data_IF_338961548251
#
_entry.id   IF_338961548251
#
_cell.length_a   1.000
_cell.length_b   1.000
_cell.length_c   1.000
_cell.angle_alpha   90.00
_cell.angle_beta   90.00
_cell.angle_gamma   90.00
#
_symmetry.space_group_name_H-M   'P 1'
#
loop_
_entity.id
_entity.type
_entity.pdbx_description
1 polymer ?
#
# COMPACT_ATOMS: atom_id res chain seq x y z
N UNK A 1 -0.32 -6.39 -27.53
CA UNK A 1 -1.38 -7.19 -26.59
C UNK A 1 -1.99 -6.59 -26.21
N UNK A 2 -3.68 -6.32 -26.51
CA UNK A 2 -4.91 -5.84 -26.11
C UNK A 2 -5.43 -6.23 -24.56
N UNK A 3 -5.89 -5.22 -23.62
CA UNK A 3 -6.66 -6.15 -22.62
C UNK A 3 -7.56 -6.92 -23.05
N UNK A 4 -7.58 -8.15 -22.09
CA UNK A 4 -8.77 -9.40 -21.87
C UNK A 4 -9.99 -9.07 -20.78
N UNK A 5 -11.26 -9.60 -21.41
CA UNK A 5 -12.36 -9.33 -21.01
C UNK A 5 -11.98 -10.09 -19.98
N UNK A 6 -12.58 -9.46 -18.56
CA UNK A 6 -11.93 -9.94 -17.13
C UNK A 6 -13.67 -10.70 -16.61
N UNK A 7 -14.38 -9.62 -16.74
CA UNK A 7 -15.70 -9.46 -15.76
C UNK A 7 -17.11 -8.92 -16.71
N UNK A 8 -18.11 -9.89 -17.13
CA UNK A 8 -19.54 -9.52 -17.11
C UNK A 8 -20.16 -8.83 -16.23
N UNK A 9 -20.88 -8.80 -16.24
CA UNK A 9 -21.93 -7.82 -15.30
C UNK A 9 -23.09 -7.97 -16.51
N UNK A 10 -23.69 -8.38 -15.38
CA UNK A 10 -25.35 -8.96 -15.92
C UNK A 10 -26.56 -8.36 -15.33
N UNK A 11 -27.26 -7.81 -16.03
CA UNK A 11 -29.20 -7.66 -15.75
C UNK A 11 -29.89 -8.17 -16.45
N UNK A 12 -31.07 -9.22 -15.48
CA UNK A 12 -31.17 -10.13 -16.12
C UNK A 12 -29.72 -11.44 -17.08
N UNK A 13 -30.49 -12.03 -17.82
CA UNK A 13 -29.91 -12.83 -18.76
C UNK A 13 -28.95 -11.51 -19.71
N UNK A 14 -28.86 -10.33 -19.89
CA UNK A 14 -28.00 -9.05 -20.67
C UNK A 14 -27.14 -8.73 -20.13
N UNK A 15 -26.32 -9.41 -20.68
CA UNK A 15 -24.53 -8.99 -20.50
C UNK A 15 -24.72 -6.98 -20.60
N UNK A 16 -24.47 -6.18 -19.41
CA UNK A 16 -25.50 -4.73 -19.12
C UNK A 16 -23.98 -4.07 -19.18
N UNK A 17 -22.32 -4.46 -18.87
CA UNK A 17 -21.15 -3.85 -18.86
C UNK A 17 -20.02 -5.46 -18.82
N UNK A 18 -19.09 -4.84 -19.78
CA UNK A 18 -18.15 -5.47 -19.58
C UNK A 18 -16.46 -4.75 -19.23
N UNK A 19 -15.61 -5.49 -17.84
CA UNK A 19 -14.94 -5.06 -17.81
C UNK A 19 -13.53 -5.41 -18.35
N UNK A 20 -12.23 -5.13 -18.91
CA UNK A 20 -11.09 -5.67 -19.87
C UNK A 20 -9.96 -4.96 -18.55
N UNK A 21 -9.38 -5.77 -18.72
CA UNK A 21 -8.02 -6.01 -18.18
C UNK A 21 -6.49 -6.34 -18.14
N UNK A 22 -5.67 -6.19 -17.32
CA UNK A 22 -4.63 -6.97 -17.54
C UNK A 22 -4.33 -7.54 -16.13
N UNK A 23 -3.50 -9.34 -15.85
CA UNK A 23 -3.47 -9.83 -14.97
C UNK A 23 -2.42 -10.47 -15.32
N UNK A 24 -1.36 -10.81 -14.10
CA UNK A 24 0.13 -11.47 -13.92
C UNK A 24 -0.20 -12.43 -12.83
N UNK A 25 0.14 -13.51 -13.20
CA UNK A 25 0.46 -14.11 -11.87
C UNK A 25 1.49 -14.85 -12.27
N UNK A 26 2.49 -14.40 -11.32
CA UNK A 26 4.30 -14.72 -11.40
C UNK A 26 4.82 -15.67 -9.59
N UNK A 27 5.87 -16.23 -9.91
CA UNK A 27 6.74 -16.60 -8.85
C UNK A 27 7.98 -15.62 -8.12
N UNK A 28 8.41 -15.91 -7.15
CA UNK A 28 9.38 -14.96 -6.61
C UNK A 28 11.24 -14.66 -7.70
N UNK A 29 11.24 -15.69 -8.63
CA UNK A 29 12.23 -15.62 -9.69
C UNK A 29 11.46 -14.42 -10.56
N UNK A 30 10.40 -14.07 -10.97
CA UNK A 30 9.68 -13.61 -11.76
C UNK A 30 9.43 -14.07 -13.47
N UNK A 31 8.75 -15.55 -12.89
CA UNK A 31 8.33 -16.18 -13.94
C UNK A 31 6.74 -16.42 -13.69
N UNK A 32 6.28 -16.09 -14.95
CA UNK A 32 4.69 -15.87 -15.30
C UNK A 32 4.50 -17.38 -15.68
N UNK A 33 3.34 -17.74 -14.41
CA UNK A 33 3.14 -18.59 -14.50
C UNK A 33 1.67 -18.72 -15.39
N UNK A 34 0.81 -17.58 -15.57
CA UNK A 34 -0.06 -17.30 -16.02
C UNK A 34 -0.40 -15.67 -16.00
N UNK A 35 -1.14 -14.93 -17.24
CA UNK A 35 -1.30 -13.70 -17.62
C UNK A 35 -2.67 -13.84 -18.48
N UNK A 36 -3.05 -12.53 -18.47
CA UNK A 36 -4.54 -12.52 -19.27
C UNK A 36 -4.27 -10.35 -20.09
N UNK A 37 -4.02 -10.55 -21.01
CA UNK A 37 -4.07 -9.46 -21.68
C UNK A 37 -2.41 -9.04 -21.59
N UNK A 38 -1.76 -7.81 -21.14
CA UNK A 38 -0.19 -7.37 -22.00
C UNK A 38 0.27 -7.29 -20.65
N UNK A 39 1.22 -8.23 -20.11
CA UNK A 39 1.97 -7.90 -18.90
C UNK A 39 2.87 -7.33 -18.62
N UNK A 40 3.29 -6.19 -20.13
CA UNK A 40 4.39 -5.55 -20.25
C UNK A 40 3.65 -3.92 -19.64
N UNK A 41 2.46 -3.86 -20.02
CA UNK A 41 1.67 -2.64 -19.24
C UNK A 41 2.25 -1.57 -18.64
N UNK A 42 2.45 -0.57 -18.68
CA UNK A 42 3.17 0.18 -17.53
C UNK A 42 1.93 0.80 -16.90
N UNK A 43 2.19 0.76 -15.40
CA UNK A 43 1.00 1.24 -14.69
C UNK A 43 1.79 1.88 -13.36
N UNK A 44 0.89 2.54 -12.73
CA UNK A 44 1.14 3.15 -11.58
C UNK A 44 0.23 2.58 -10.37
N UNK A 45 0.77 1.46 -9.65
CA UNK A 45 0.58 0.59 -8.63
C UNK A 45 -0.33 1.33 -7.09
N UNK A 46 0.12 2.58 -7.65
CA UNK A 46 -1.13 3.43 -6.26
C UNK A 46 -0.51 3.14 -5.07
N UNK A 47 -1.89 2.59 -4.47
CA UNK A 47 -1.75 1.87 -2.88
C UNK A 47 -1.28 0.92 -2.72
N UNK A 48 -1.55 -0.18 -3.92
CA UNK A 48 -1.54 -1.52 -3.90
C UNK A 48 -0.08 -2.19 -3.46
N UNK A 49 1.07 -0.84 -3.51
CA UNK A 49 2.78 -1.59 -3.51
C UNK A 49 2.82 -0.86 -1.85
N UNK A 50 1.76 -0.47 -0.87
CA UNK A 50 2.25 0.19 0.28
C UNK A 50 3.12 -0.75 0.93
N UNK A 51 3.12 -2.27 1.20
CA UNK A 51 3.72 -2.81 1.98
C UNK A 51 5.04 -2.95 1.45
N UNK A 52 5.84 -2.58 -0.09
CA UNK A 52 6.83 -2.36 -0.45
C UNK A 52 7.55 -0.96 -0.24
N UNK A 53 6.52 -0.31 0.10
CA UNK A 53 6.99 1.53 0.61
C UNK A 53 7.25 1.45 2.14
N UNK A 54 6.67 0.26 2.91
CA UNK A 54 6.66 0.26 4.01
C UNK A 54 8.22 -0.60 4.93
N UNK A 55 9.04 -1.24 3.49
CA UNK A 55 9.68 -1.67 4.11
C UNK A 55 11.43 -0.85 4.59
N UNK A 56 11.38 0.18 3.61
CA UNK A 56 12.25 0.95 4.13
C UNK A 56 12.39 1.44 5.73
N UNK A 57 11.02 1.49 6.38
CA UNK A 57 10.78 1.56 7.98
C UNK A 57 11.23 0.85 8.77
N UNK A 58 11.55 -0.66 8.42
CA UNK A 58 12.24 -1.44 9.05
C UNK A 58 14.06 -1.34 8.45
N UNK A 59 14.31 -1.17 7.09
CA UNK A 59 15.85 -1.31 6.63
C UNK A 59 16.73 -0.28 7.00
N UNK A 60 15.73 1.05 7.68
CA UNK A 60 17.05 1.84 8.45
C UNK A 60 16.99 2.35 9.87
N UNK A 61 16.11 1.11 10.54
CA UNK A 61 16.33 0.80 11.65
C UNK A 61 15.15 1.79 12.10
N UNK A 62 14.40 2.19 11.63
CA UNK A 62 13.56 3.82 12.14
C UNK A 62 12.43 2.88 13.18
N UNK A 63 11.91 2.05 12.20
CA UNK A 63 10.60 0.98 13.41
C UNK A 63 11.45 0.46 14.76
N UNK A 64 12.63 0.02 14.37
CA UNK A 64 13.33 -0.47 15.74
C UNK A 64 13.20 1.35 17.15
N UNK A 65 14.31 1.97 16.01
CA UNK A 65 14.57 3.39 16.95
C UNK A 65 13.54 3.91 17.65
N UNK A 66 12.06 3.96 17.42
CA UNK A 66 11.21 4.41 17.90
C UNK A 66 10.00 3.83 18.21
N UNK A 67 10.82 2.50 18.58
CA UNK A 67 9.48 1.50 19.53
C UNK A 67 8.45 0.75 18.47
N UNK A 68 8.51 1.30 17.59
CA UNK A 68 7.00 0.65 16.68
C UNK A 68 6.67 -0.80 16.39
N UNK A 69 5.89 -1.06 16.41
CA UNK A 69 5.34 -2.41 16.99
C UNK A 69 4.26 -2.74 15.85
N UNK A 70 3.50 -3.93 15.69
CA UNK A 70 2.48 -4.64 15.32
C UNK A 70 1.81 -3.91 13.68
N UNK A 71 1.27 -3.02 15.08
CA UNK A 71 -0.10 -2.33 14.71
C UNK A 71 0.55 -0.80 13.51
N UNK A 72 1.67 -0.50 14.34
CA UNK A 72 2.54 0.66 13.58
C UNK A 72 2.88 -0.12 11.75
N UNK A 73 3.38 -0.91 11.81
CA UNK A 73 3.54 -1.82 10.51
C UNK A 73 2.38 -1.91 9.79
N UNK A 74 1.36 -2.59 10.08
CA UNK A 74 0.29 -2.85 9.59
C UNK A 74 -0.61 -1.39 8.63
N UNK A 75 -0.39 -0.10 10.01
CA UNK A 75 -0.90 1.10 9.11
C UNK A 75 -0.15 1.50 8.23
N UNK A 76 1.53 1.35 8.43
CA UNK A 76 2.07 1.47 7.02
C UNK A 76 1.80 1.19 5.79
N UNK A 77 1.14 -0.49 5.82
CA UNK A 77 0.62 -0.81 4.65
C UNK A 77 -0.46 -0.57 4.06
N UNK A 78 -1.06 0.48 5.19
CA UNK A 78 -2.74 0.56 4.84
C UNK A 78 -3.19 1.59 4.02
N UNK A 79 -4.36 1.86 3.01
CA UNK A 79 -5.19 2.88 2.61
C UNK A 79 -6.59 3.00 3.30
N UNK A 80 -6.56 3.27 4.53
CA UNK A 80 -7.45 2.65 5.66
C UNK A 80 -8.64 3.92 5.51
N UNK A 81 -9.62 3.73 6.50
CA UNK A 81 -11.14 4.41 6.56
C UNK A 81 -11.13 5.67 7.04
N UNK A 82 -10.08 5.85 7.90
CA UNK A 82 -9.84 6.52 8.72
C UNK A 82 -10.60 6.46 10.08
N UNK A 83 -11.27 5.46 10.29
CA UNK A 83 -12.25 5.14 11.27
C UNK A 83 -11.34 5.50 12.95
N UNK A 84 -11.85 5.34 13.95
CA UNK A 84 -11.24 5.15 15.13
C UNK A 84 -10.34 4.69 15.60
N UNK A 85 -10.00 3.36 14.85
CA UNK A 85 -8.68 2.35 15.20
C UNK A 85 -7.65 2.82 14.82
N UNK A 86 -7.68 3.44 13.25
CA UNK A 86 -6.99 3.77 12.88
C UNK A 86 -6.07 4.91 13.48
N UNK A 87 -7.00 5.52 13.62
CA UNK A 87 -6.52 7.40 14.55
C UNK A 87 -5.76 7.01 15.80
N UNK A 88 -6.29 6.06 16.83
CA UNK A 88 -5.76 5.78 17.33
C UNK A 88 -4.03 5.14 17.71
N UNK A 89 -3.85 4.22 16.68
CA UNK A 89 -2.46 3.81 15.93
C UNK A 89 -1.75 5.24 15.87
N UNK A 90 -2.84 6.19 14.82
CA UNK A 90 -1.50 7.65 14.25
C UNK A 90 -1.16 8.14 15.26
N UNK A 91 -2.33 8.54 15.86
CA UNK A 91 -1.49 9.35 17.63
C UNK A 91 -0.67 8.58 18.27
N UNK A 92 -0.93 7.53 18.85
CA UNK A 92 0.06 6.88 18.96
C UNK A 92 1.48 6.97 18.67
N UNK A 93 1.86 6.49 17.38
CA UNK A 93 2.74 6.91 16.29
C UNK A 93 3.35 8.39 16.48
N UNK A 94 2.36 9.07 16.43
CA UNK A 94 2.63 10.82 16.32
C UNK A 94 3.80 11.07 17.95
N UNK A 95 3.34 10.08 19.12
CA UNK A 95 3.83 10.26 20.26
C UNK A 95 5.02 10.01 20.64
N UNK A 96 5.12 8.77 19.65
CA UNK A 96 6.28 7.98 19.76
C UNK A 96 7.54 8.73 19.17
N UNK A 97 7.15 9.52 18.01
CA UNK A 97 8.38 10.27 17.56
C UNK A 97 8.41 11.68 17.60
N UNK A 98 7.42 12.01 18.74
CA UNK A 98 7.24 13.14 19.16
C UNK A 98 7.32 14.66 17.98
N UNK A 99 5.88 13.76 17.16
CA UNK A 99 5.69 15.16 16.05
C UNK A 99 4.08 15.33 16.31
N UNK A 100 3.94 16.08 15.88
CA UNK A 100 2.28 16.47 15.60
C UNK A 100 1.86 16.50 13.99
N UNK A 101 0.45 16.39 14.16
CA UNK A 101 -0.42 16.03 13.12
C UNK A 101 0.28 17.19 11.85
N UNK A 102 0.56 18.29 12.02
CA UNK A 102 0.66 19.41 11.30
C UNK A 102 2.36 18.74 10.47
N UNK A 103 3.10 18.29 10.93
CA UNK A 103 3.63 18.19 10.45
C UNK A 103 3.85 16.55 9.26
N UNK A 104 2.58 16.39 8.95
CA UNK A 104 2.39 15.46 8.04
C UNK A 104 2.02 15.95 6.51
N UNK A 105 2.43 15.60 5.62
CA UNK A 105 2.16 16.61 3.82
C UNK A 105 0.80 15.70 3.09
N UNK A 106 0.12 14.52 3.66
CA UNK A 106 -0.77 14.08 2.98
C UNK A 106 -1.86 14.55 2.69
N UNK A 107 -2.25 15.43 3.33
CA UNK A 107 -3.74 16.75 3.16
C UNK A 107 -4.57 15.49 3.79
N UNK A 108 -5.93 16.74 3.88
CA UNK A 108 -6.65 15.59 4.12
C UNK A 108 -8.15 15.18 3.47
N UNK A 109 -9.04 14.50 3.92
CA UNK A 109 -9.99 14.68 3.19
C UNK A 109 -11.15 13.60 3.78
N UNK A 110 -12.54 13.37 3.66
CA UNK A 110 -13.19 12.63 4.43
C UNK A 110 -13.43 11.50 4.78
N UNK A 111 -13.54 10.48 5.86
CA UNK A 111 -12.87 9.59 6.32
C UNK A 111 -13.89 8.73 5.36
N UNK A 112 -13.29 7.65 4.93
CA UNK A 112 -14.15 6.76 4.42
C UNK A 112 -14.76 5.84 5.10
N UNK A 113 -14.63 5.97 6.72
CA UNK A 113 -15.75 5.25 7.77
C UNK A 113 -16.98 6.18 7.95
N UNK A 114 -18.04 5.42 7.65
CA UNK A 114 -19.05 6.23 7.87
C UNK A 114 -19.79 6.42 8.89
N UNK A 115 -18.93 5.81 10.15
CA UNK A 115 -19.69 6.56 11.96
C UNK A 115 -18.43 7.60 11.98
N UNK A 116 -17.07 7.57 11.64
CA UNK A 116 -16.68 8.80 11.70
C UNK A 116 -16.85 9.78 10.91
N UNK A 117 -17.15 9.68 10.27
CA UNK A 117 -17.52 10.76 8.72
C UNK A 117 -18.96 11.48 9.58
N UNK A 118 -20.18 10.53 10.00
CA UNK A 118 -20.96 10.96 10.96
C UNK A 118 -21.10 11.73 12.23
N UNK A 119 -19.39 11.33 13.09
CA UNK A 119 -19.21 12.14 13.77
C UNK A 119 -18.90 13.30 14.15
N UNK A 120 -17.54 13.40 13.01
CA UNK A 120 -17.08 14.42 12.69
C UNK A 120 -18.32 15.89 11.83
N UNK A 121 -19.35 15.34 11.37
CA UNK A 121 -20.31 16.27 11.02
C UNK A 121 -21.32 16.73 11.94
N UNK A 122 -21.57 15.97 12.80
CA UNK A 122 -22.53 15.71 14.10
C UNK A 122 -21.79 17.05 14.75
N UNK A 123 -20.78 16.95 15.34
CA UNK A 123 -19.51 17.78 15.98
C UNK A 123 -18.92 19.19 15.75
N UNK A 124 -19.46 19.44 14.09
CA UNK A 124 -18.94 20.29 13.42
C UNK A 124 -17.83 20.63 12.96
N UNK A 125 -16.60 19.70 13.13
CA UNK A 125 -15.42 19.16 12.73
C UNK A 125 -15.01 19.00 11.52
N UNK A 126 -13.72 19.66 11.41
CA UNK A 126 -13.19 19.26 9.70
C UNK A 126 -12.25 17.97 10.16
N UNK A 127 -12.30 17.05 8.66
CA UNK A 127 -11.26 16.10 8.85
C UNK A 127 -9.75 16.70 8.63
N UNK A 128 -9.04 15.53 9.61
CA UNK A 128 -7.65 15.86 9.86
C UNK A 128 -6.86 15.26 8.83
N UNK A 129 -5.71 15.28 8.44
CA UNK A 129 -4.69 14.36 8.19
C UNK A 129 -4.37 12.98 8.65
N UNK A 130 -4.91 13.01 9.62
CA UNK A 130 -4.95 11.62 10.15
C UNK A 130 -5.99 10.70 9.69
N UNK A 131 -7.25 11.51 9.27
CA UNK A 131 -8.02 11.04 8.41
C UNK A 131 -7.69 10.37 6.81
N UNK A 132 -6.67 11.23 6.38
CA UNK A 132 -6.74 10.78 5.40
C UNK A 132 -5.73 8.99 5.03
N UNK A 133 -6.52 8.37 4.17
CA UNK A 133 -6.40 6.79 3.91
C UNK A 133 -5.00 6.64 3.76
N UNK A 134 -3.81 7.38 3.69
CA UNK A 134 -2.47 6.98 3.19
C UNK A 134 -1.78 8.00 4.81
N UNK A 135 -2.68 8.30 5.92
CA UNK A 135 -1.58 8.91 6.82
C UNK A 135 -0.69 8.14 7.20
N UNK A 136 -0.32 7.10 7.46
CA UNK A 136 0.21 5.86 8.20
C UNK A 136 1.86 5.76 7.17
N UNK A 137 1.15 5.94 5.79
CA UNK A 137 2.17 5.91 4.42
C UNK A 137 3.65 7.49 4.97
N UNK A 138 2.45 8.20 5.03
CA UNK A 138 3.29 9.53 5.88
C UNK A 138 4.16 9.65 6.81
N UNK A 139 2.99 8.55 7.74
CA UNK A 139 4.17 8.46 9.02
C UNK A 139 5.23 7.93 9.06
N UNK A 140 5.29 6.99 8.35
CA UNK A 140 6.15 5.78 7.77
C UNK A 140 7.53 7.34 7.54
N UNK A 141 6.79 7.58 6.44
CA UNK A 141 8.12 8.42 5.59
C UNK A 141 8.64 9.53 6.61
N UNK A 142 7.82 9.75 7.18
CA UNK A 142 8.43 11.40 8.70
C UNK A 142 9.57 10.63 9.24
N UNK A 143 9.04 9.12 9.66
CA UNK A 143 9.93 8.51 10.75
C UNK A 143 11.58 8.20 10.22
N UNK A 144 11.14 7.73 8.98
CA UNK A 144 12.24 7.72 8.24
C UNK A 144 13.30 9.30 8.08
N UNK A 145 12.80 9.92 7.45
CA UNK A 145 13.03 11.42 7.70
C UNK A 145 13.47 11.64 9.12
N UNK A 146 13.16 11.31 10.20
CA UNK A 146 13.81 12.03 11.52
C UNK A 146 14.66 10.82 12.20
N UNK A 147 14.66 9.46 11.66
CA UNK A 147 16.08 8.92 11.49
C UNK A 147 16.94 9.13 11.21
N UNK A 148 17.14 9.56 9.20
CA UNK A 148 18.42 10.06 8.55
C UNK A 148 18.83 11.20 9.13
N UNK A 149 18.01 11.96 9.48
CA UNK A 149 18.61 13.80 9.54
C UNK A 149 19.17 13.98 11.26
N UNK A 150 19.90 14.09 11.49
CA UNK A 150 20.24 14.53 12.61
C UNK A 150 19.60 16.14 13.02
N UNK A 151 19.10 17.00 13.92
CA UNK A 151 18.87 18.30 13.69
C UNK A 151 17.10 18.08 13.37
N UNK A 152 17.10 19.34 13.06
CA UNK A 152 15.29 20.10 12.61
C UNK A 152 15.46 19.81 10.86
N UNK A 153 16.06 19.54 10.36
CA UNK A 153 16.07 19.31 8.82
C UNK A 153 14.97 18.00 8.60
N UNK A 154 14.53 16.97 9.47
CA UNK A 154 13.78 16.12 9.07
C UNK A 154 12.04 16.31 8.79
N UNK A 155 11.99 17.68 8.94
CA UNK A 155 10.70 18.17 8.70
C UNK A 155 10.26 18.95 7.34
N UNK A 156 11.43 18.67 6.56
CA UNK A 156 11.92 19.19 5.45
C UNK A 156 10.48 18.68 4.26
N UNK A 157 10.62 18.92 2.86
CA UNK A 157 9.61 18.49 2.60
C UNK A 157 9.81 16.66 1.92
N UNK A 158 9.20 15.78 2.91
CA UNK A 158 9.79 14.55 2.78
C UNK A 158 8.51 13.46 1.37
N UNK A 159 7.90 14.27 0.65
CA UNK A 159 7.52 14.05 -0.38
C UNK A 159 7.86 14.61 -1.68
N UNK A 160 9.21 14.98 -1.78
CA UNK A 160 9.58 15.77 -2.88
C UNK A 160 10.60 14.50 -3.39
N UNK A 161 10.83 14.28 -4.81
CA UNK A 161 11.16 13.05 -5.16
C UNK A 161 12.72 12.91 -5.16
N UNK A 162 13.45 14.41 -5.10
CA UNK A 162 14.78 14.83 -4.79
C UNK A 162 15.32 14.10 -3.02
N UNK A 163 14.06 14.29 -2.51
CA UNK A 163 14.36 13.93 -0.80
C UNK A 163 15.16 12.67 -0.26
N UNK A 164 15.96 12.63 0.35
CA UNK A 164 16.00 11.02 0.64
C UNK A 164 15.42 10.07 0.94
N UNK A 165 14.45 10.06 1.75
CA UNK A 165 13.27 9.51 2.00
C UNK A 165 12.80 8.65 0.74
N UNK A 166 12.60 9.60 -0.26
CA UNK A 166 11.82 9.59 -1.63
C UNK A 166 12.83 8.63 -2.14
N UNK A 167 14.56 8.74 -2.43
CA UNK A 167 15.00 8.42 -2.90
C UNK A 167 15.59 6.46 -2.22
N UNK A 168 15.85 6.54 -1.18
CA UNK A 168 15.37 4.95 -0.59
C UNK A 168 13.99 4.48 -0.73
N UNK A 169 12.92 5.02 -1.04
CA UNK A 169 11.77 4.10 -1.30
C UNK A 169 11.70 3.84 -2.88
N UNK A 170 12.53 4.77 -3.61
CA UNK A 170 12.40 4.58 -4.97
C UNK A 170 13.78 3.34 -5.28
N UNK A 171 14.97 3.66 -4.46
CA UNK A 171 15.38 2.16 -4.54
C UNK A 171 14.95 0.96 -4.07
N UNK A 172 14.10 1.02 -3.21
CA UNK A 172 13.72 -0.55 -2.34
C UNK A 172 12.53 -0.90 -3.53
N UNK A 173 11.42 0.01 -3.89
CA UNK A 173 10.97 0.11 -5.04
C UNK A 173 11.63 -1.04 -6.35
N UNK A 174 12.90 -0.61 -6.87
CA UNK A 174 13.99 -0.49 -7.96
C UNK A 174 13.95 -2.34 -7.69
N UNK A 175 14.39 -2.45 -6.66
CA UNK A 175 14.77 -3.98 -6.31
C UNK A 175 14.35 -4.57 -6.18
N UNK A 176 12.64 -4.72 -5.79
CA UNK A 176 12.26 -5.63 -4.85
C UNK A 176 11.05 -6.43 -6.86
N UNK A 177 10.80 -4.65 -7.11
CA UNK A 177 10.14 -5.17 -8.45
C UNK A 177 11.01 -5.98 -9.36
N UNK A 178 12.35 -5.63 -9.62
CA UNK A 178 13.24 -5.22 -10.72
C UNK A 178 13.05 -4.16 -11.65
N UNK A 179 12.44 -3.75 -11.53
CA UNK A 179 11.45 -2.59 -12.61
C UNK A 179 12.59 -1.28 -12.39
N UNK A 180 13.84 -0.82 -13.32
CA UNK A 180 14.74 0.13 -13.00
C UNK A 180 14.15 1.41 -13.72
N UNK A 181 14.89 2.25 -12.96
CA UNK A 181 14.36 3.69 -13.40
C UNK A 181 12.77 4.18 -13.52
N UNK A 182 12.05 3.83 -12.53
CA UNK A 182 10.48 3.88 -13.02
C UNK A 182 10.10 5.11 -13.25
N UNK A 183 9.08 6.16 -14.43
CA UNK A 183 8.81 7.21 -13.88
C UNK A 183 7.72 7.41 -12.95
N UNK A 184 7.63 8.68 -12.28
CA UNK A 184 6.70 8.88 -11.38
C UNK A 184 5.74 10.23 -11.42
N UNK A 185 4.79 9.94 -10.86
CA UNK A 185 3.68 10.70 -10.79
C UNK A 185 3.57 10.68 -9.35
N UNK A 186 2.87 12.34 -9.37
CA UNK A 186 2.06 12.63 -7.48
C UNK A 186 1.01 11.81 -7.57
N UNK A 187 0.75 11.16 -6.27
CA UNK A 187 -0.13 10.36 -5.55
C UNK A 187 -1.71 11.45 -5.40
N UNK A 188 -2.29 11.11 -5.14
CA UNK A 188 -3.76 11.62 -4.74
C UNK A 188 -3.04 12.51 -3.19
N UNK A 189 -2.45 11.77 -2.27
CA UNK A 189 -1.50 12.08 -1.34
C UNK A 189 -0.37 12.95 -1.28
N UNK A 190 -0.07 13.30 -2.51
CA UNK A 190 1.42 14.09 -3.33
C UNK A 190 2.16 13.64 -2.95
N UNK A 191 2.63 12.63 -2.47
CA UNK A 191 3.61 11.44 -2.19
C UNK A 191 3.86 11.26 -3.81
N UNK A 192 5.01 10.59 -4.14
CA UNK A 192 5.45 9.67 -5.42
C UNK A 192 5.30 8.74 -5.34
N UNK A 193 4.58 8.38 -6.91
CA UNK A 193 4.17 7.02 -6.81
C UNK A 193 4.82 6.42 -8.24
N UNK A 194 5.75 5.35 -8.25
CA UNK A 194 6.72 4.66 -8.69
C UNK A 194 5.83 4.28 -10.04
N UNK A 195 5.93 4.23 -11.02
CA UNK A 195 5.39 2.95 -12.12
C UNK A 195 6.13 1.63 -13.15
N UNK A 196 5.77 0.99 -12.64
CA UNK A 196 6.41 -0.40 -13.50
C UNK A 196 5.72 -1.25 -14.02
N UNK A 197 5.96 -2.12 -14.54
CA UNK A 197 5.36 -3.35 -15.19
C UNK A 197 4.04 -4.19 -14.81
N UNK A 198 2.84 -4.31 -15.21
CA UNK A 198 2.26 -5.13 -13.90
C UNK A 198 2.91 -6.91 -13.83
N UNK A 199 3.52 -7.43 -14.94
CA UNK A 199 4.36 -8.55 -14.39
C UNK A 199 5.77 -7.70 -13.46
N UNK A 200 6.23 -7.11 -13.02
CA UNK A 200 7.20 -6.54 -12.35
C UNK A 200 6.41 -6.62 -11.20
N UNK A 201 4.92 -6.02 -10.93
CA UNK A 201 4.49 -6.05 -9.81
C UNK A 201 3.85 -7.05 -9.14
N UNK A 202 3.79 -7.81 -10.39
CA UNK A 202 3.34 -9.51 -9.99
C UNK A 202 4.29 -9.97 -9.32
N UNK A 203 5.69 -10.18 -9.44
CA UNK A 203 6.60 -10.49 -9.02
C UNK A 203 7.14 -10.35 -7.90
N UNK A 204 7.47 -8.55 -7.35
CA UNK A 204 6.91 -8.61 -6.18
C UNK A 204 6.44 -8.89 -5.43
N UNK A 205 5.10 -8.91 -5.64
CA UNK A 205 4.27 -9.74 -4.62
C UNK A 205 4.68 -11.06 -4.51
N UNK A 206 5.32 -11.86 -5.04
CA UNK A 206 5.73 -13.36 -5.04
C UNK A 206 6.59 -13.11 -4.23
N UNK A 207 7.76 -12.08 -4.25
CA UNK A 207 8.79 -11.77 -3.30
C UNK A 207 8.16 -12.02 -1.75
N UNK A 208 7.44 -11.29 -1.85
CA UNK A 208 6.87 -10.67 -0.39
C UNK A 208 6.20 -12.48 0.28
N UNK A 209 5.92 -13.15 -1.04
CA UNK A 209 5.49 -14.95 -0.77
C UNK A 209 6.52 -15.38 -0.59
N UNK A 210 7.33 -15.46 -0.92
CA UNK A 210 9.04 -16.20 -0.91
C UNK A 210 10.06 -15.48 -0.96
N UNK A 211 10.50 -14.88 0.09
CA UNK A 211 11.67 -14.06 -0.09
C UNK A 211 13.08 -14.39 0.07
N UNK A 212 13.16 -16.14 -0.57
CA UNK A 212 14.48 -16.96 0.14
C UNK A 212 15.81 -16.38 -1.19
N UNK A 213 15.60 -15.19 -1.86
CA UNK A 213 16.47 -15.24 -2.64
C UNK A 213 17.36 -13.85 -2.02
N UNK A 214 16.73 -13.41 -0.93
CA UNK A 214 17.17 -12.02 -0.14
C UNK A 214 17.74 -12.58 1.16
N UNK A 215 18.81 -11.38 1.31
CA UNK A 215 19.29 -11.53 2.37
C UNK A 215 18.49 -11.41 3.70
N UNK A 216 19.42 -12.08 4.92
CA UNK A 216 18.89 -12.10 5.95
C UNK A 216 17.75 -11.29 6.44
N UNK A 217 18.39 -9.82 6.53
CA UNK A 217 17.72 -8.74 7.39
C UNK A 217 16.10 -8.56 6.35
N UNK A 218 16.29 -8.47 5.32
CA UNK A 218 15.52 -7.90 4.34
C UNK A 218 14.02 -9.19 4.41
N UNK A 219 14.83 -10.19 4.15
CA UNK A 219 13.58 -11.48 4.51
C UNK A 219 13.15 -11.42 6.37
N UNK A 220 13.78 -11.11 7.10
CA UNK A 220 13.13 -11.13 8.09
C UNK A 220 12.01 -9.75 8.10
N UNK A 221 12.40 -8.92 7.42
CA UNK A 221 11.60 -7.56 7.77
C UNK A 221 10.71 -7.67 6.73
N UNK A 222 10.38 -8.75 5.89
CA UNK A 222 9.17 -8.74 5.35
C UNK A 222 8.31 -9.81 6.08
N UNK A 223 9.21 -10.54 6.67
CA UNK A 223 8.29 -11.30 7.78
C UNK A 223 7.44 -10.69 8.55
N UNK A 224 8.64 -9.57 9.14
CA UNK A 224 7.53 -8.99 10.16
C UNK A 224 6.53 -7.63 9.65
N UNK A 225 6.39 -7.33 8.14
CA UNK A 225 5.73 -6.54 7.61
C UNK A 225 4.00 -7.56 7.50
N UNK A 226 4.59 -8.72 6.85
CA UNK A 226 3.22 -9.77 6.70
C UNK A 226 2.56 -10.34 7.66
N UNK A 227 3.19 -10.56 9.22
CA UNK A 227 2.66 -10.86 10.16
C UNK A 227 2.15 -9.45 11.02
N UNK A 228 2.56 -8.06 11.19
CA UNK A 228 1.85 -7.30 10.94
C UNK A 228 0.19 -7.50 10.05
N UNK A 229 0.55 -7.01 9.03
CA UNK A 229 -0.66 -7.43 8.37
C UNK A 229 -1.43 -8.53 8.40
N UNK A 230 -1.14 -9.85 9.16
CA UNK A 230 -2.05 -10.79 8.95
C UNK A 230 -2.83 -10.54 10.28
N UNK A 231 -1.74 -9.94 11.42
CA UNK A 231 -2.64 -9.78 12.83
C UNK A 231 -3.38 -8.37 12.85
N UNK A 232 -3.26 -8.06 12.01
CA UNK A 232 -4.11 -6.56 11.80
C UNK A 232 -4.82 -5.99 10.93
N UNK A 233 -5.56 -6.99 10.44
CA UNK A 233 -6.22 -7.14 9.25
C UNK A 233 -7.17 -5.91 9.07
N UNK A 234 -7.50 -5.02 10.32
CA UNK A 234 -8.31 -4.06 10.11
C UNK A 234 -8.03 -2.73 10.09
N UNK A 235 -6.64 -2.42 10.10
CA UNK A 235 -5.91 -1.70 10.09
C UNK A 235 -5.54 -1.66 8.72
N UNK A 236 -5.85 -2.29 7.80
CA UNK A 236 -5.09 -2.55 6.48
C UNK A 236 -6.30 -1.36 5.14
N UNK A 237 -7.35 -1.38 5.92
CA UNK A 237 -8.77 -0.80 5.03
C UNK A 237 -9.65 -0.16 6.24
N UNK A 238 -9.93 -0.78 6.93
CA UNK A 238 -11.55 -1.05 7.59
C UNK A 238 -12.11 -2.23 7.86
N UNK A 239 -12.93 -2.19 8.80
CA UNK A 239 -13.75 -3.80 8.93
C UNK A 239 -14.50 -4.59 8.13
N UNK A 240 -15.16 -3.48 7.63
CA UNK A 240 -16.42 -3.85 6.45
C UNK A 240 -15.64 -3.38 4.92
N UNK A 241 -13.98 -3.35 4.81
CA UNK A 241 -13.69 -3.05 3.71
C UNK A 241 -13.30 -4.38 2.74
N UNK A 242 -13.13 -4.32 1.58
CA UNK A 242 -12.80 -5.93 0.79
C UNK A 242 -11.80 -6.30 1.36
N UNK A 243 -10.41 -5.78 1.55
CA UNK A 243 -9.12 -6.36 1.78
C UNK A 243 -9.03 -6.78 3.41
N UNK A 244 -9.67 -6.12 4.01
CA UNK A 244 -9.88 -6.95 5.31
C UNK A 244 -10.56 -7.88 5.39
N UNK A 245 -12.03 -8.18 4.83
CA UNK A 245 -12.73 -9.06 4.30
C UNK A 245 -11.84 -10.62 3.94
N UNK A 246 -11.71 -10.61 2.87
CA UNK A 246 -10.34 -11.35 2.15
C UNK A 246 -9.30 -11.65 3.23
N UNK A 247 -8.57 -10.76 4.05
CA UNK A 247 -7.13 -11.46 4.79
C UNK A 247 -7.73 -11.92 6.20
N UNK A 248 -8.80 -11.78 6.59
CA UNK A 248 -9.15 -12.71 7.81
C UNK A 248 -10.04 -13.83 7.27
N UNK A 249 -10.81 -13.92 5.91
CA UNK A 249 -11.08 -15.30 6.08
C UNK A 249 -10.40 -16.35 4.94
N UNK A 250 -8.95 -15.87 4.47
CA UNK A 250 -8.05 -16.46 4.28
C UNK A 250 -7.48 -17.55 5.07
N UNK A 251 -7.44 -17.18 6.68
CA UNK A 251 -6.95 -17.46 7.37
C UNK A 251 -5.54 -17.71 7.29
N UNK A 252 -4.78 -16.65 6.98
CA UNK A 252 -3.49 -16.31 6.92
C UNK A 252 -2.35 -16.61 5.63
N UNK A 253 -3.48 -17.27 4.46
CA UNK A 253 -2.93 -17.88 3.62
C UNK A 253 -2.72 -16.67 2.14
N UNK A 254 -3.51 -15.28 2.59
CA UNK A 254 -3.67 -14.28 1.29
C UNK A 254 -3.29 -12.74 1.96
N UNK A 255 -2.74 -12.02 1.72
CA UNK A 255 -2.59 -10.84 1.53
C UNK A 255 -2.77 -9.91 0.23
N UNK A 256 -4.26 -9.21 0.65
CA UNK A 256 -4.33 -8.71 -0.35
C UNK A 256 -4.38 -6.96 -0.32
N UNK A 257 -4.38 -6.21 -1.62
CA UNK A 257 -4.19 -4.72 -1.08
C UNK A 257 -5.24 -4.11 -2.64
N UNK A 258 -5.93 -3.67 -2.45
CA UNK A 258 -6.09 -2.85 -3.18
C UNK A 258 -5.14 -1.56 -3.99
N UNK A 259 -5.39 -0.79 -4.97
CA UNK A 259 -4.87 0.40 -5.20
C UNK A 259 -5.62 1.28 -6.07
N UNK A 260 -6.02 2.41 -6.00
CA UNK A 260 -6.60 3.69 -6.87
C UNK A 260 -6.42 2.98 -8.35
N UNK A 261 -7.64 3.58 -9.19
CA UNK A 261 -7.94 3.17 -10.67
C UNK A 261 -7.61 1.50 -11.06
N UNK A 262 -8.44 1.02 -10.21
CA UNK A 262 -8.67 -0.79 -11.24
C UNK A 262 -7.04 -1.23 -10.57
N UNK A 263 -6.40 -0.91 -10.20
CA UNK A 263 -5.34 -2.16 -9.02
C UNK A 263 -5.65 -2.84 -8.26
N UNK A 264 -4.74 -3.84 -8.20
CA UNK A 264 -4.86 -5.07 -7.29
C UNK A 264 -4.21 -5.99 -7.34
N UNK A 265 -3.70 -5.95 -5.87
CA UNK A 265 -2.35 -7.02 -5.76
C UNK A 265 -2.88 -8.01 -4.83
N UNK A 266 -2.51 -9.54 -4.62
CA UNK A 266 -2.49 -10.32 -3.79
C UNK A 266 -1.20 -11.23 -3.91
N UNK A 267 -1.19 -11.26 -2.70
CA UNK A 267 0.35 -12.35 -1.73
C UNK A 267 -0.11 -13.92 -1.42
N UNK A 268 -0.06 -14.70 -2.55
CA UNK A 268 -0.05 -16.07 -1.80
C UNK A 268 0.47 -16.75 -1.08
N UNK A 269 0.41 -16.84 0.28
CA UNK A 269 1.34 -17.14 1.19
C UNK A 269 2.05 -18.73 0.95
N UNK A 270 0.96 -19.62 0.61
CA UNK A 270 1.16 -20.85 1.17
C UNK A 270 1.48 -21.42 -0.27
N UNK A 271 1.37 -20.64 -1.78
CA UNK A 271 1.48 -20.53 -2.95
C UNK A 271 3.32 -20.43 -3.33
N UNK A 272 3.71 -19.22 -2.07
CA UNK A 272 4.91 -18.79 -2.94
C UNK A 272 4.87 -17.49 -4.56
N UNK A 273 3.10 -17.41 -4.66
CA UNK A 273 2.95 -16.76 -5.77
C UNK A 273 2.76 -14.84 -5.85
N UNK A 274 2.19 -14.58 -6.35
CA UNK A 274 1.79 -13.00 -6.40
C UNK A 274 0.89 -12.83 -7.53
N UNK A 275 0.20 -12.26 -7.28
CA UNK A 275 -0.40 -11.66 -8.18
C UNK A 275 -1.02 -9.83 -8.58
N UNK A 276 -0.45 -9.78 -9.56
CA UNK A 276 -0.84 -7.93 -9.86
C UNK A 276 -2.38 -8.08 -10.86
N UNK A 277 -3.49 -6.91 -10.73
CA UNK A 277 -3.91 -7.37 -12.16
C UNK A 277 -4.27 -5.74 -12.30
N UNK A 278 -4.72 -5.11 -13.40
CA UNK A 278 -5.34 -3.43 -13.87
C UNK A 278 -6.08 -3.77 -14.41
N UNK A 279 -7.66 -3.54 -13.98
CA UNK A 279 -8.55 -2.73 -14.95
C UNK A 279 -8.54 -1.66 -15.40
N UNK A 280 -8.96 -1.91 -16.97
CA UNK A 280 -8.85 -0.80 -17.83
C UNK A 280 -9.44 0.48 -17.12
N UNK A 281 -10.74 0.23 -17.10
CA UNK A 281 -11.62 1.50 -17.49
C UNK A 281 -11.96 2.29 -15.42
N UNK A 282 -11.20 1.47 -15.00
CA UNK A 282 -10.29 2.36 -13.57
C UNK A 282 -11.41 3.01 -12.54
N UNK A 283 -12.48 2.94 -12.63
CA UNK A 283 -13.38 3.67 -12.04
C UNK A 283 -13.40 3.67 -10.64
N UNK A 284 -13.65 4.58 -9.98
CA UNK A 284 -14.10 4.70 -8.70
C UNK A 284 -14.84 3.72 -8.10
N UNK A 285 -15.75 3.47 -8.34
CA UNK A 285 -17.03 1.94 -8.45
C UNK A 285 -16.11 1.01 -7.84
N UNK A 286 -14.82 0.61 -7.92
CA UNK A 286 -14.30 -0.48 -7.77
C UNK A 286 -13.84 -0.47 -6.14
N UNK A 287 -14.45 0.29 -5.44
CA UNK A 287 -13.92 0.46 -4.21
C UNK A 287 -15.25 0.25 -3.04
N UNK A 288 -16.25 0.03 -3.70
CA UNK A 288 -17.37 -0.17 -2.75
C UNK A 288 -18.15 -1.77 -2.72
#
# INVERSE_FOLDING_TARGET
MFPEKLVDVYRGDLVESSHYGHVVISNSLGEMLAYWGNPDVLIYPRSSCKIIQALPLLETGSAKQFSLGPKHLALACASHSGGEIHLNVAKDWLQKIELNEQDLLCGCHLPYDKTQAKKLKKNGENPSQLHNNCSGKHLSFLTISKTIFHKNDYKSNYIDINHPVQKIVKKTFEEITGFQNPIHALDGCSAPNFACSIKSLAKAMAVFSNPNQLDQNRKRYIEDLKNAVLSHPDLIAGEERLCTKIIKKSNGRLIVKVGADGVYTAILLDKGLGIALKICDGSMISYH
#
